data_IF_203028792893
#
_entry.id   IF_203028792893
#
_cell.length_a   1.000
_cell.length_b   1.000
_cell.length_c   1.000
_cell.angle_alpha   90.00
_cell.angle_beta   90.00
_cell.angle_gamma   90.00
#
_symmetry.space_group_name_H-M   'P 1'
#
loop_
_entity.id
_entity.type
_entity.pdbx_description
1 polymer ?
#
# COMPACT_ATOMS: atom_id res chain seq x y z
N UNK A 1 30.71 -40.74 -1.26
CA UNK A 1 30.14 -40.01 -0.43
C UNK A 1 29.71 -38.76 -0.32
N UNK A 2 28.78 -37.89 -0.49
CA UNK A 2 28.90 -36.10 -0.33
C UNK A 2 28.93 -36.00 1.08
N UNK A 3 29.55 -35.10 1.45
CA UNK A 3 29.79 -34.51 2.86
C UNK A 3 28.72 -33.80 3.38
N UNK A 4 28.43 -34.40 4.78
CA UNK A 4 27.32 -33.45 5.38
C UNK A 4 27.21 -32.35 5.54
N UNK A 5 25.67 -31.77 5.52
CA UNK A 5 25.97 -30.13 5.34
C UNK A 5 26.01 -29.66 6.78
N UNK A 6 26.86 -28.26 6.76
CA UNK A 6 26.65 -28.15 8.28
C UNK A 6 25.78 -27.13 9.17
N UNK A 7 24.72 -26.83 7.80
CA UNK A 7 23.52 -26.01 8.12
C UNK A 7 21.98 -26.65 7.56
N UNK A 8 21.42 -26.24 7.95
CA UNK A 8 20.13 -26.82 7.22
C UNK A 8 20.03 -26.39 5.81
N UNK A 9 18.92 -26.97 5.61
CA UNK A 9 18.03 -26.52 4.01
C UNK A 9 17.79 -25.05 3.91
N UNK A 10 16.55 -25.06 5.02
CA UNK A 10 16.10 -23.99 5.19
C UNK A 10 16.90 -22.75 5.64
N UNK A 11 18.07 -22.98 6.46
CA UNK A 11 19.05 -21.76 6.85
C UNK A 11 19.62 -21.46 5.76
N UNK A 12 19.87 -22.11 4.46
CA UNK A 12 20.64 -21.67 3.28
C UNK A 12 19.59 -20.91 2.50
N UNK A 13 18.34 -21.20 2.19
CA UNK A 13 17.44 -21.12 1.57
C UNK A 13 17.54 -19.15 2.10
N UNK A 14 17.10 -19.02 3.70
CA UNK A 14 17.24 -18.13 4.19
C UNK A 14 17.96 -17.12 4.08
N UNK A 15 19.64 -17.53 4.23
CA UNK A 15 20.04 -16.66 3.75
C UNK A 15 20.57 -16.07 2.41
N UNK A 16 20.25 -16.99 1.55
CA UNK A 16 20.02 -16.55 -0.13
C UNK A 16 18.65 -15.58 -0.23
N UNK A 17 17.76 -15.64 0.64
CA UNK A 17 16.52 -14.40 0.38
C UNK A 17 17.20 -13.18 0.92
N UNK A 18 17.82 -13.57 2.44
CA UNK A 18 18.22 -11.89 2.38
C UNK A 18 19.25 -11.24 1.82
N UNK A 19 19.80 -11.99 1.17
CA UNK A 19 21.11 -11.78 0.07
C UNK A 19 20.37 -10.77 -1.37
N UNK A 20 18.81 -11.44 -1.54
CA UNK A 20 17.91 -10.84 -2.80
C UNK A 20 17.27 -9.73 -1.88
N UNK A 21 16.85 -9.96 -1.07
CA UNK A 21 16.31 -8.37 -0.17
C UNK A 21 17.01 -7.40 -0.72
N UNK A 22 18.45 -7.86 0.32
CA UNK A 22 19.65 -6.93 0.19
C UNK A 22 19.45 -6.07 -1.45
N UNK A 23 19.20 -6.46 -2.79
CA UNK A 23 19.27 -6.20 -3.66
C UNK A 23 18.00 -4.57 -4.27
N UNK A 24 17.39 -5.12 -3.19
CA UNK A 24 16.08 -3.71 -3.22
C UNK A 24 16.51 -2.15 -2.98
N UNK A 25 16.93 -1.36 -4.01
CA UNK A 25 17.61 0.29 -3.09
C UNK A 25 16.63 0.55 -2.31
N UNK A 26 17.79 1.29 -1.28
CA UNK A 26 17.35 2.01 -0.27
C UNK A 26 17.34 3.39 -0.65
N UNK A 27 16.86 3.50 -1.68
CA UNK A 27 16.67 5.00 -1.88
C UNK A 27 15.18 6.01 -1.35
N UNK A 28 15.40 7.39 -0.82
CA UNK A 28 14.67 8.15 -0.34
C UNK A 28 13.66 8.46 -1.76
N UNK A 29 12.51 8.24 -2.05
CA UNK A 29 11.31 8.57 -3.15
C UNK A 29 11.58 9.96 -3.05
N UNK A 30 11.84 10.88 -1.87
CA UNK A 30 11.92 12.32 -2.37
C UNK A 30 13.19 12.92 -2.66
N UNK A 31 14.21 11.88 -2.17
CA UNK A 31 15.67 12.81 -2.71
C UNK A 31 16.16 12.58 -4.37
N UNK A 32 15.13 13.33 -4.89
CA UNK A 32 14.76 13.58 -6.60
C UNK A 32 16.23 13.74 -7.21
N UNK A 33 17.79 14.39 -6.72
CA UNK A 33 18.86 13.99 -6.86
C UNK A 33 19.69 12.85 -7.38
N UNK A 34 19.00 12.08 -6.31
CA UNK A 34 19.55 10.46 -6.52
C UNK A 34 18.82 9.74 -7.15
N UNK A 35 19.34 9.03 -8.24
CA UNK A 35 18.37 8.35 -9.35
C UNK A 35 18.30 6.87 -8.84
N UNK A 36 17.24 6.70 -8.93
CA UNK A 36 16.70 5.42 -8.70
C UNK A 36 17.50 4.00 -9.36
N UNK A 37 18.57 3.27 -8.82
CA UNK A 37 19.00 2.09 -9.52
C UNK A 37 18.06 1.20 -10.71
N UNK A 38 18.63 0.50 -11.34
CA UNK A 38 17.79 -0.26 -12.24
C UNK A 38 17.50 -1.05 -11.27
N UNK A 39 16.42 -2.13 -11.88
CA UNK A 39 15.47 -3.49 -11.54
C UNK A 39 16.72 -4.20 -11.08
N UNK A 40 16.88 -5.00 -9.73
CA UNK A 40 18.20 -5.70 -9.74
C UNK A 40 17.76 -7.44 -10.38
N UNK A 41 19.24 -7.57 -11.06
CA UNK A 41 18.99 -8.82 -12.18
C UNK A 41 19.00 -9.75 -10.65
N UNK A 42 18.44 -10.88 -11.26
CA UNK A 42 18.40 -12.15 -10.39
C UNK A 42 19.56 -13.17 -10.64
N UNK A 43 20.83 -13.37 -10.00
CA UNK A 43 21.75 -14.07 -10.53
C UNK A 43 21.48 -15.53 -11.18
N UNK A 44 20.32 -15.72 -10.76
CA UNK A 44 19.64 -17.02 -11.15
C UNK A 44 18.25 -17.22 -11.47
N UNK A 45 18.28 -18.14 -12.15
CA UNK A 45 15.93 -18.14 -12.64
C UNK A 45 15.65 -19.05 -11.61
N UNK A 46 14.53 -19.05 -11.34
CA UNK A 46 14.04 -19.97 -10.49
C UNK A 46 13.91 -21.39 -10.65
N UNK A 47 14.10 -21.60 -11.95
CA UNK A 47 14.43 -23.09 -12.56
C UNK A 47 16.16 -23.68 -11.95
N UNK A 48 16.70 -22.77 -11.55
CA UNK A 48 18.62 -22.85 -11.28
C UNK A 48 17.85 -22.73 -9.42
N UNK A 49 17.47 -22.14 -9.33
CA UNK A 49 17.61 -21.78 -7.62
C UNK A 49 16.61 -23.35 -7.10
N UNK A 50 15.79 -23.91 -8.06
CA UNK A 50 15.22 -24.31 -7.21
C UNK A 50 15.93 -26.27 -7.42
N UNK A 51 16.83 -25.97 -8.47
CA UNK A 51 17.41 -27.32 -9.03
C UNK A 51 18.84 -27.33 -8.20
N UNK A 52 19.00 -26.05 -7.31
CA UNK A 52 20.13 -26.26 -6.15
C UNK A 52 19.41 -26.62 -5.00
N UNK A 53 18.18 -26.38 -4.36
CA UNK A 53 17.98 -26.54 -3.46
C UNK A 53 17.40 -28.06 -3.72
N UNK A 54 16.96 -28.51 -4.57
CA UNK A 54 16.58 -30.34 -5.13
C UNK A 54 18.31 -30.53 -4.49
N UNK A 55 19.38 -30.33 -5.09
CA UNK A 55 20.81 -30.89 -4.62
C UNK A 55 20.91 -30.39 -3.21
N UNK A 56 20.56 -30.10 -2.91
CA UNK A 56 20.81 -29.96 -0.88
C UNK A 56 19.56 -30.54 -0.42
N UNK A 57 18.95 -31.13 -0.58
CA UNK A 57 17.45 -31.57 -0.11
C UNK A 57 18.03 -33.38 -0.52
N UNK A 58 18.59 -33.72 -1.33
CA UNK A 58 19.25 -35.03 -1.72
C UNK A 58 20.47 -35.54 -0.54
N UNK A 59 21.11 -34.36 -0.12
CA UNK A 59 21.94 -34.74 0.76
C UNK A 59 21.43 -34.81 2.52
N UNK A 60 20.25 -34.46 2.37
CA UNK A 60 19.71 -34.62 4.09
C UNK A 60 18.87 -36.81 3.64
N UNK A 61 19.74 -37.11 4.99
CA UNK A 61 18.87 -37.92 4.78
C UNK A 61 17.30 -38.58 5.54
N UNK A 62 16.84 -39.13 4.53
CA UNK A 62 15.44 -39.52 4.87
C UNK A 62 15.40 -39.67 6.41
N UNK A 63 14.23 -39.35 6.94
CA UNK A 63 13.71 -39.70 8.17
C UNK A 63 13.70 -41.27 8.66
N UNK A 64 14.68 -41.52 10.01
CA UNK A 64 14.40 -43.18 9.86
C UNK A 64 12.54 -42.94 10.97
N UNK A 65 12.04 -44.07 10.70
CA UNK A 65 11.20 -44.56 11.19
C UNK A 65 10.88 -44.39 13.01
N UNK A 66 11.78 -43.76 13.48
CA UNK A 66 12.19 -44.06 14.84
C UNK A 66 11.19 -42.88 15.74
N UNK A 67 10.97 -41.69 15.01
CA UNK A 67 10.61 -40.37 15.63
C UNK A 67 9.68 -40.69 16.40
N UNK A 68 8.57 -41.47 16.01
CA UNK A 68 7.09 -41.72 16.15
C UNK A 68 6.24 -40.12 15.70
N UNK A 69 5.21 -40.55 16.18
CA UNK A 69 4.31 -39.58 15.30
C UNK A 69 4.35 -37.98 15.78
N UNK A 70 4.36 -37.28 14.49
CA UNK A 70 4.72 -35.49 15.29
C UNK A 70 3.46 -34.78 15.96
N UNK A 71 3.67 -34.39 16.35
CA UNK A 71 2.69 -33.56 17.43
C UNK A 71 1.67 -32.68 16.74
N UNK A 72 1.83 -32.29 15.72
CA UNK A 72 0.22 -31.91 14.84
C UNK A 72 -0.51 -32.68 13.74
N UNK A 73 0.16 -34.33 14.20
CA UNK A 73 -0.94 -35.46 13.69
C UNK A 73 -1.22 -35.92 14.98
N UNK A 74 -0.66 -35.84 16.35
CA UNK A 74 -0.99 -36.21 17.52
C UNK A 74 -2.88 -35.54 17.80
N UNK A 75 -1.91 -34.37 17.77
CA UNK A 75 -3.47 -33.27 17.70
C UNK A 75 -4.88 -33.58 16.73
N UNK A 76 -4.38 -33.91 15.34
CA UNK A 76 -5.19 -34.24 14.14
C UNK A 76 -6.31 -36.24 15.14
N UNK A 77 -5.12 -36.60 15.62
CA UNK A 77 -5.39 -37.78 15.87
C UNK A 77 -6.79 -37.85 17.51
N UNK A 78 -6.04 -36.98 18.38
CA UNK A 78 -7.03 -36.49 19.41
C UNK A 78 -8.19 -36.20 18.78
N UNK A 79 -8.35 -35.11 18.15
CA UNK A 79 -9.36 -34.58 17.82
C UNK A 79 -10.19 -35.42 17.26
N UNK A 80 -10.05 -36.43 16.21
CA UNK A 80 -10.90 -37.79 15.54
C UNK A 80 -11.30 -38.92 16.96
N UNK A 81 -10.47 -39.04 17.55
CA UNK A 81 -10.49 -39.94 18.80
C UNK A 81 -11.85 -39.02 19.88
N UNK A 82 -12.17 -37.61 19.99
CA UNK A 82 -12.69 -37.07 20.44
C UNK A 82 -14.02 -36.87 19.65
N UNK A 83 -14.14 -36.94 18.53
CA UNK A 83 -15.24 -37.20 17.51
C UNK A 83 -15.67 -38.49 17.82
N UNK A 84 -15.13 -39.21 17.97
CA UNK A 84 -15.29 -40.81 17.85
C UNK A 84 -16.49 -40.94 19.49
N UNK A 85 -15.87 -40.19 20.55
CA UNK A 85 -16.49 -40.50 21.87
C UNK A 85 -17.75 -39.33 22.00
N UNK A 86 -17.61 -38.64 20.74
CA UNK A 86 -19.20 -37.74 20.89
C UNK A 86 -20.11 -38.25 20.34
N UNK A 87 -19.57 -39.05 18.70
CA UNK A 87 -20.87 -39.73 18.39
C UNK A 87 -21.19 -41.16 18.89
N UNK A 88 -20.49 -41.75 20.12
CA UNK A 88 -21.18 -42.51 20.65
C UNK A 88 -22.29 -41.79 21.57
N UNK A 89 -21.93 -41.10 21.92
CA UNK A 89 -22.36 -39.99 23.49
C UNK A 89 -23.57 -39.74 22.66
N UNK A 90 -23.81 -38.89 21.13
CA UNK A 90 -24.52 -38.31 20.53
C UNK A 90 -24.69 -38.86 18.94
N UNK A 91 -25.81 -39.36 18.59
CA UNK A 91 -26.24 -39.72 16.76
C UNK A 91 -26.07 -38.86 16.24
N UNK A 92 -25.87 -37.35 16.40
CA UNK A 92 -25.82 -36.41 15.54
C UNK A 92 -24.19 -35.81 15.29
N UNK A 93 -23.49 -36.38 16.42
CA UNK A 93 -22.17 -35.59 16.11
C UNK A 93 -21.45 -35.62 14.81
N UNK A 94 -20.48 -35.23 13.81
CA UNK A 94 -19.74 -35.53 13.28
C UNK A 94 -18.86 -36.60 13.23
N UNK A 95 -19.03 -37.59 12.48
CA UNK A 95 -18.17 -38.38 12.05
C UNK A 95 -16.76 -38.30 12.78
N UNK A 96 -15.73 -39.52 13.14
CA UNK A 96 -13.94 -39.22 12.77
C UNK A 96 -13.68 -39.32 11.00
N UNK A 97 -12.85 -38.28 10.63
CA UNK A 97 -12.77 -38.27 9.59
C UNK A 97 -11.34 -39.09 9.35
N UNK A 98 -10.17 -39.55 10.28
CA UNK A 98 -9.43 -40.56 9.85
C UNK A 98 -9.50 -42.15 10.67
N UNK A 99 -10.61 -42.68 11.24
CA UNK A 99 -10.51 -43.70 11.72
C UNK A 99 -10.47 -44.77 11.15
N UNK A 100 -10.56 -44.67 9.52
CA UNK A 100 -10.42 -46.01 8.55
C UNK A 100 -9.03 -45.92 8.73
N UNK A 101 -8.73 -47.07 7.89
CA UNK A 101 -7.56 -47.98 7.75
C UNK A 101 -6.76 -46.87 6.84
N UNK A 102 -7.66 -45.86 5.48
CA UNK A 102 -6.85 -45.21 4.57
C UNK A 102 -7.11 -43.94 5.52
N UNK A 103 -7.32 -43.78 6.14
CA UNK A 103 -7.14 -42.50 7.27
C UNK A 103 -5.79 -42.62 8.22
N UNK A 104 -5.56 -43.78 8.69
CA UNK A 104 -4.78 -44.50 9.27
C UNK A 104 -2.83 -43.99 8.61
N UNK A 105 -3.53 -44.45 7.36
CA UNK A 105 -2.44 -44.59 6.24
C UNK A 105 -1.63 -42.80 6.33
N UNK A 106 -3.18 -41.96 5.56
CA UNK A 106 -2.74 -40.79 5.47
C UNK A 106 -2.20 -40.26 6.85
N UNK A 107 -2.67 -40.27 8.28
CA UNK A 107 -1.95 -39.49 8.77
C UNK A 107 -0.14 -40.05 9.43
N UNK A 108 -0.17 -41.39 8.91
CA UNK A 108 1.52 -42.00 8.89
C UNK A 108 2.34 -41.44 8.13
N UNK A 109 1.18 -41.18 6.60
CA UNK A 109 2.34 -40.12 5.34
C UNK A 109 2.71 -39.09 6.19
N UNK A 110 1.64 -38.25 6.40
CA UNK A 110 1.68 -37.07 6.83
C UNK A 110 2.69 -36.61 8.12
N UNK A 111 2.89 -37.90 9.09
CA UNK A 111 3.51 -37.81 10.38
C UNK A 111 5.19 -37.51 9.57
N UNK A 112 5.27 -38.37 8.52
CA UNK A 112 6.83 -38.34 7.91
C UNK A 112 7.18 -37.36 7.10
N UNK A 113 5.88 -36.97 6.36
CA UNK A 113 6.50 -35.70 5.78
C UNK A 113 6.72 -34.47 6.44
N UNK A 114 6.05 -34.46 7.78
CA UNK A 114 6.10 -33.19 8.69
C UNK A 114 7.66 -33.42 9.24
N UNK A 115 8.31 -34.44 9.47
CA UNK A 115 9.23 -34.99 10.25
C UNK A 115 10.62 -34.30 9.27
N UNK A 116 10.12 -34.76 7.88
CA UNK A 116 10.94 -34.44 6.71
C UNK A 116 10.99 -33.17 6.87
N UNK A 117 10.14 -32.33 6.92
CA UNK A 117 10.27 -31.07 6.64
C UNK A 117 11.03 -30.36 7.84
N UNK A 118 10.48 -31.04 9.05
CA UNK A 118 11.51 -30.87 9.91
C UNK A 118 13.06 -30.88 10.12
N UNK A 119 13.41 -32.34 9.31
CA UNK A 119 14.73 -32.72 9.02
C UNK A 119 15.45 -31.39 7.43
N UNK A 120 14.63 -31.13 7.27
CA UNK A 120 15.18 -30.01 6.08
C UNK A 120 15.42 -28.67 7.07
N UNK A 121 15.31 -28.47 8.11
CA UNK A 121 15.07 -27.55 8.81
C UNK A 121 13.83 -26.47 8.97
N UNK A 122 12.49 -26.84 7.94
CA UNK A 122 11.42 -26.05 7.92
C UNK A 122 10.54 -26.42 9.50
N UNK A 123 9.49 -25.10 9.53
CA UNK A 123 8.91 -25.09 11.27
C UNK A 123 7.22 -25.11 10.55
N UNK A 124 6.88 -26.95 10.90
CA UNK A 124 5.78 -27.50 10.83
C UNK A 124 5.07 -27.24 11.84
N UNK A 125 3.73 -26.91 11.39
CA UNK A 125 3.17 -26.27 12.68
C UNK A 125 1.18 -26.36 12.41
N UNK A 126 0.45 -26.72 13.98
CA UNK A 126 -0.78 -26.65 13.81
C UNK A 126 -1.40 -25.77 14.36
N UNK A 127 -2.24 -25.26 13.93
CA UNK A 127 -3.57 -24.17 14.99
C UNK A 127 -4.83 -24.87 14.78
N UNK A 128 -5.50 -23.89 15.77
CA UNK A 128 -6.94 -24.73 16.04
C UNK A 128 -6.95 -25.50 16.74
N UNK A 129 -8.70 -25.38 17.51
CA UNK A 129 -9.00 -26.64 18.72
C UNK A 129 -9.70 -27.27 18.05
N UNK A 130 -10.59 -26.82 17.40
CA UNK A 130 -11.98 -28.55 16.38
C UNK A 130 -11.73 -28.18 14.93
N UNK A 131 -11.13 -27.71 14.22
CA UNK A 131 -10.57 -26.95 12.70
C UNK A 131 -9.08 -26.80 12.82
N UNK A 132 -8.55 -28.50 12.95
CA UNK A 132 -7.20 -28.34 12.74
C UNK A 132 -6.69 -27.44 11.85
N UNK A 133 -5.60 -26.27 11.71
CA UNK A 133 -5.15 -25.97 10.30
C UNK A 133 -3.68 -26.31 10.47
N UNK A 134 -2.62 -26.55 9.28
CA UNK A 134 -1.96 -26.92 9.65
C UNK A 134 -1.06 -26.25 8.45
N UNK A 135 0.46 -25.88 8.81
CA UNK A 135 1.40 -24.97 7.97
C UNK A 135 2.45 -25.68 7.93
N UNK A 136 3.47 -24.99 7.15
CA UNK A 136 4.74 -25.10 7.16
C UNK A 136 5.52 -23.52 6.83
N UNK A 137 6.24 -23.28 7.64
CA UNK A 137 7.23 -22.14 7.40
C UNK A 137 8.81 -22.46 7.34
N UNK A 138 9.28 -21.62 6.23
CA UNK A 138 10.53 -21.45 5.61
C UNK A 138 11.21 -20.35 5.68
N UNK A 139 11.62 -19.51 7.04
CA UNK A 139 12.41 -18.44 6.80
C UNK A 139 10.95 -17.60 7.54
N UNK A 140 10.98 -16.59 7.02
CA UNK A 140 9.70 -15.69 6.91
C UNK A 140 8.89 -15.89 6.11
N UNK A 141 8.17 -16.73 5.24
CA UNK A 141 7.55 -17.26 4.17
C UNK A 141 6.55 -18.23 5.42
N UNK A 142 5.66 -18.30 5.42
CA UNK A 142 4.56 -19.81 5.84
C UNK A 142 3.32 -19.69 5.38
N UNK A 143 3.24 -21.23 4.91
CA UNK A 143 2.24 -21.79 3.92
C UNK A 143 1.32 -22.64 4.89
N UNK A 144 -0.08 -22.43 4.82
CA UNK A 144 -0.96 -23.45 5.23
C UNK A 144 -1.42 -24.53 4.07
N UNK A 145 -1.60 -25.40 4.70
CA UNK A 145 -2.00 -26.57 3.87
C UNK A 145 -3.24 -27.58 4.37
N UNK A 146 -3.65 -28.60 3.69
CA UNK A 146 -4.64 -29.15 3.81
C UNK A 146 -4.73 -31.06 3.88
N UNK A 147 -4.88 -31.81 3.66
CA UNK A 147 -4.72 -33.00 3.25
C UNK A 147 -5.97 -33.96 3.92
N UNK A 148 -6.10 -34.40 2.41
CA UNK A 148 -7.77 -34.96 3.04
C UNK A 148 -7.57 -36.64 1.25
N UNK A 149 -9.12 -36.97 1.63
CA UNK A 149 -9.13 -38.23 0.39
C UNK A 149 -9.79 -37.30 -0.91
N UNK A 150 -9.88 -37.50 -2.07
CA UNK A 150 -9.87 -36.80 -3.30
C UNK A 150 -11.80 -37.09 -2.95
N UNK A 151 -12.51 -36.26 -2.73
CA UNK A 151 -13.88 -36.14 -2.85
C UNK A 151 -14.21 -36.19 -4.12
N UNK A 152 -15.05 -37.34 -4.65
CA UNK A 152 -15.92 -36.96 -6.18
C UNK A 152 -16.31 -35.93 -6.47
N UNK A 153 -17.42 -35.28 -5.06
CA UNK A 153 -17.74 -33.80 -5.54
C UNK A 153 -17.36 -32.98 -5.03
N UNK A 154 -17.19 -31.41 -5.02
CA UNK A 154 -17.76 -30.66 -4.32
C UNK A 154 -18.79 -30.61 -3.45
N UNK A 155 -19.51 -29.24 -3.12
CA UNK A 155 -20.32 -29.57 -2.08
C UNK A 155 -21.29 -30.04 -3.01
N UNK A 156 -22.14 -31.59 -1.75
CA UNK A 156 -23.47 -32.05 -2.09
C UNK A 156 -22.97 -33.68 -3.42
N UNK A 157 -22.89 -34.54 -2.77
CA UNK A 157 -23.53 -35.74 -3.01
C UNK A 157 -23.12 -36.83 -1.74
N UNK A 158 -24.70 -37.40 -1.56
CA UNK A 158 -25.39 -38.64 -0.74
C UNK A 158 -24.75 -39.23 -1.62
N UNK A 159 -23.98 -40.74 -1.46
CA UNK A 159 -24.42 -42.05 -1.64
C UNK A 159 -22.96 -42.98 -1.93
N UNK A 160 -23.04 -44.29 -0.71
CA UNK A 160 -22.81 -45.23 -1.66
C UNK A 160 -21.67 -45.81 -2.67
N UNK A 161 -20.31 -45.51 -2.35
CA UNK A 161 -18.99 -46.24 -3.15
C UNK A 161 -18.50 -47.22 -2.09
N UNK A 162 -18.36 -48.32 -2.77
CA UNK A 162 -17.31 -48.69 -1.70
C UNK A 162 -15.92 -48.50 -2.02
N UNK A 163 -15.31 -47.93 -0.85
CA UNK A 163 -13.99 -47.21 -1.26
C UNK A 163 -12.46 -48.55 -1.00
N UNK A 164 -12.35 -48.52 -2.25
CA UNK A 164 -10.85 -49.41 -2.30
C UNK A 164 -10.39 -48.98 -3.53
N UNK A 165 -9.39 -48.12 -3.18
CA UNK A 165 -8.34 -47.04 -3.92
C UNK A 165 -8.84 -45.57 -3.95
N UNK A 166 -9.29 -44.82 -3.08
CA UNK A 166 -9.61 -43.17 -3.10
C UNK A 166 -8.25 -42.47 -3.44
N UNK A 167 -7.67 -41.73 -3.76
CA UNK A 167 -6.40 -41.02 -4.03
C UNK A 167 -6.01 -40.34 -2.70
N UNK A 168 -4.93 -39.91 -2.15
CA UNK A 168 -4.72 -39.36 -1.12
C UNK A 168 -5.04 -37.58 -1.97
N UNK A 169 -5.06 -36.52 -1.15
CA UNK A 169 -4.85 -34.96 -1.47
C UNK A 169 -4.49 -34.05 -0.75
N UNK A 170 -3.81 -33.38 -0.96
CA UNK A 170 -2.80 -32.27 -0.35
C UNK A 170 -3.32 -31.13 -1.30
N UNK A 171 -3.45 -29.88 -0.44
CA UNK A 171 -3.95 -28.98 -0.55
C UNK A 171 -3.34 -27.91 -0.26
N UNK A 172 -2.27 -26.53 -0.83
CA UNK A 172 -1.67 -25.60 -0.22
C UNK A 172 -2.84 -24.65 -0.34
N UNK A 173 -3.19 -23.69 0.55
CA UNK A 173 -4.30 -22.83 0.89
C UNK A 173 -3.56 -21.91 -0.57
N UNK A 174 -4.54 -21.24 -1.16
CA UNK A 174 -4.53 -20.39 -2.36
C UNK A 174 -4.44 -18.91 -1.83
N UNK A 175 -3.90 -17.97 -2.15
CA UNK A 175 -3.64 -17.06 -1.63
C UNK A 175 -4.70 -15.84 -2.35
N UNK A 176 -4.96 -16.56 -3.85
CA UNK A 176 -5.70 -15.43 -5.01
C UNK A 176 -7.79 -15.89 -4.76
N UNK A 177 -7.62 -14.52 -4.90
CA UNK A 177 -9.35 -14.40 -4.94
C UNK A 177 -9.61 -15.34 -5.85
N UNK A 178 -8.68 -15.39 -7.32
CA UNK A 178 -9.12 -15.94 -8.15
C UNK A 178 -8.70 -17.12 -8.70
N UNK A 179 -8.56 -17.97 -7.64
CA UNK A 179 -7.70 -19.05 -8.49
C UNK A 179 -9.20 -20.04 -8.52
N UNK A 180 -8.45 -20.69 -9.74
CA UNK A 180 -9.40 -21.66 -10.47
C UNK A 180 -9.89 -22.65 -9.99
N UNK A 181 -10.70 -23.53 -9.10
CA UNK A 181 -11.23 -24.42 -8.71
C UNK A 181 -10.34 -25.34 -9.39
N UNK A 182 -9.99 -26.46 -8.15
CA UNK A 182 -8.56 -27.05 -8.34
C UNK A 182 -7.19 -26.87 -8.54
N UNK A 183 -6.48 -25.49 -8.63
CA UNK A 183 -5.45 -24.94 -8.54
C UNK A 183 -4.57 -25.42 -7.31
N UNK A 184 -3.51 -25.78 -7.16
CA UNK A 184 -2.99 -26.10 -6.05
C UNK A 184 -3.59 -27.41 -5.18
N UNK A 185 -4.16 -28.20 -5.65
CA UNK A 185 -4.41 -29.63 -5.83
C UNK A 185 -3.66 -30.61 -6.17
N UNK A 186 -2.86 -31.52 -5.17
CA UNK A 186 -2.20 -32.87 -5.40
C UNK A 186 -2.70 -33.82 -5.22
N UNK A 187 -3.05 -35.07 -5.96
CA UNK A 187 -3.19 -36.26 -5.70
C UNK A 187 -2.61 -37.42 -5.85
N UNK A 188 -2.65 -38.58 -5.06
CA UNK A 188 -1.51 -39.19 -4.81
C UNK A 188 -2.08 -40.12 -4.45
N UNK A 189 -1.75 -41.57 -5.15
CA UNK A 189 -2.32 -42.79 -4.67
C UNK A 189 -1.60 -43.22 -3.70
N UNK A 190 -0.47 -43.23 -3.37
CA UNK A 190 0.62 -43.07 -1.76
C UNK A 190 0.97 -42.28 -1.39
N UNK A 191 1.13 -41.71 -0.06
CA UNK A 191 1.60 -40.61 0.62
C UNK A 191 2.43 -41.06 1.65
N UNK A 192 3.79 -41.06 0.57
CA UNK A 192 5.15 -42.03 0.91
C UNK A 192 6.20 -41.22 0.86
N UNK A 193 7.57 -41.25 0.75
CA UNK A 193 8.46 -40.85 0.87
C UNK A 193 8.99 -40.15 -0.60
N UNK A 194 8.77 -40.95 -1.91
CA UNK A 194 8.64 -40.75 -3.22
C UNK A 194 8.02 -39.43 -3.16
N UNK A 195 6.61 -39.08 -3.05
CA UNK A 195 6.08 -37.93 -2.77
C UNK A 195 6.72 -36.65 -2.43
N UNK A 196 7.41 -36.65 -1.04
CA UNK A 196 7.86 -35.62 -0.47
C UNK A 196 8.61 -34.62 -1.31
N UNK A 197 9.90 -34.80 -1.88
CA UNK A 197 10.30 -34.27 -2.65
C UNK A 197 9.68 -33.63 -3.22
N UNK A 198 8.54 -34.16 -3.91
CA UNK A 198 8.45 -33.08 -5.61
C UNK A 198 7.23 -32.07 -4.58
N UNK A 199 6.74 -32.61 -3.36
CA UNK A 199 6.01 -31.68 -2.72
C UNK A 199 6.80 -30.33 -2.10
N UNK A 200 7.67 -30.61 -1.58
CA UNK A 200 8.68 -30.05 -1.22
C UNK A 200 9.24 -28.91 -2.07
N UNK A 201 9.81 -29.33 -3.05
CA UNK A 201 10.18 -28.49 -4.31
C UNK A 201 9.23 -27.29 -5.13
N UNK A 202 7.89 -27.83 -4.77
CA UNK A 202 6.76 -27.37 -5.17
C UNK A 202 6.19 -25.99 -4.47
N UNK A 203 6.40 -26.16 -2.49
CA UNK A 203 6.22 -25.44 -1.77
C UNK A 203 7.68 -24.56 -1.92
N UNK A 204 8.68 -24.86 -2.72
CA UNK A 204 9.70 -24.16 -2.27
C UNK A 204 10.02 -22.89 -3.63
N UNK A 205 9.36 -23.23 -5.03
CA UNK A 205 8.67 -22.87 -6.11
C UNK A 205 7.73 -21.61 -5.96
N UNK A 206 6.74 -22.18 -5.61
CA UNK A 206 5.94 -20.94 -5.47
C UNK A 206 6.66 -19.57 -4.29
N UNK A 207 7.13 -20.27 -3.59
CA UNK A 207 7.69 -19.28 -2.46
C UNK A 207 8.76 -18.20 -2.86
N UNK A 208 9.92 -19.06 -4.14
CA UNK A 208 10.44 -18.07 -4.60
C UNK A 208 9.99 -17.35 -6.22
N UNK A 209 8.73 -17.51 -6.75
CA UNK A 209 8.03 -16.77 -7.41
C UNK A 209 7.42 -15.64 -6.51
N UNK A 210 6.80 -15.57 -5.16
CA UNK A 210 6.73 -14.95 -4.16
C UNK A 210 7.58 -13.85 -3.93
N UNK A 211 8.89 -14.09 -3.61
CA UNK A 211 9.64 -13.49 -3.09
C UNK A 211 10.10 -12.11 -4.27
N UNK A 212 10.06 -13.00 -5.91
CA UNK A 212 10.88 -12.32 -6.77
C UNK A 212 9.29 -11.05 -7.14
N UNK A 213 8.37 -11.70 -6.82
CA UNK A 213 7.17 -10.50 -7.70
C UNK A 213 7.01 -9.84 -6.01
N UNK A 214 7.53 -10.10 -4.91
CA UNK A 214 7.38 -8.96 -4.09
C UNK A 214 8.41 -8.18 -4.02
N UNK A 215 9.81 -8.81 -4.82
CA UNK A 215 11.04 -7.67 -5.18
C UNK A 215 10.42 -6.98 -5.79
N UNK A 216 10.13 -7.04 -7.33
CA UNK A 216 9.56 -6.60 -8.33
C UNK A 216 8.51 -5.24 -7.89
N UNK A 217 7.73 -5.86 -6.97
CA UNK A 217 6.35 -4.96 -6.33
C UNK A 217 7.15 -3.60 -5.68
N UNK A 218 7.95 -4.20 -4.62
CA UNK A 218 8.78 -3.03 -3.88
C UNK A 218 9.45 -2.08 -4.50
N UNK A 219 9.91 -2.20 -6.04
CA UNK A 219 10.67 -1.74 -7.18
C UNK A 219 9.96 -0.88 -7.59
N UNK A 220 8.73 -1.50 -7.80
CA UNK A 220 7.75 -0.88 -8.71
C UNK A 220 7.00 0.57 -7.81
N UNK A 221 6.81 0.35 -6.58
CA UNK A 221 6.37 0.74 -5.37
C UNK A 221 7.05 2.12 -5.12
N UNK A 222 8.59 1.87 -5.28
CA UNK A 222 9.38 3.16 -5.14
C UNK A 222 9.27 3.85 -6.47
N UNK A 223 9.39 2.95 -7.47
CA UNK A 223 9.53 3.78 -9.08
C UNK A 223 8.10 4.95 -9.25
N UNK A 224 7.02 4.11 -8.17
CA UNK A 224 6.13 5.09 -8.85
C UNK A 224 5.71 6.59 -7.69
N UNK A 225 6.23 5.62 -6.46
CA UNK A 225 6.55 7.11 -5.42
C UNK A 225 7.49 8.22 -6.00
N UNK A 226 8.78 8.18 -6.43
CA UNK A 226 9.06 9.16 -7.28
C UNK A 226 8.72 10.14 -7.70
N UNK A 227 7.60 8.93 -8.97
CA UNK A 227 7.16 10.10 -10.25
C UNK A 227 6.37 10.83 -9.62
N UNK A 228 5.64 10.71 -8.54
CA UNK A 228 4.91 11.16 -7.66
C UNK A 228 5.32 12.60 -6.88
N UNK A 229 6.75 12.02 -6.17
CA UNK A 229 7.50 13.15 -5.65
C UNK A 229 8.16 14.44 -6.43
N UNK A 230 8.09 13.51 -7.74
CA UNK A 230 8.61 14.86 -8.96
C UNK A 230 7.65 15.58 -9.56
N UNK A 231 6.29 15.52 -9.54
CA UNK A 231 5.59 15.82 -10.31
C UNK A 231 4.75 16.75 -8.89
N UNK A 232 4.46 16.42 -7.52
CA UNK A 232 4.66 17.53 -6.41
C UNK A 232 5.71 18.24 -6.26
N UNK A 233 6.95 18.12 -6.75
CA UNK A 233 7.99 19.35 -6.89
C UNK A 233 7.70 19.94 -7.77
N UNK A 234 7.18 19.82 -9.15
CA UNK A 234 6.93 20.65 -10.08
C UNK A 234 5.54 21.71 -9.64
N UNK A 235 4.55 21.10 -8.80
CA UNK A 235 3.72 21.82 -8.84
C UNK A 235 3.88 23.00 -7.78
N UNK A 236 4.56 22.64 -6.80
CA UNK A 236 4.98 23.41 -5.84
C UNK A 236 5.92 24.84 -6.23
N UNK A 237 6.54 24.41 -7.15
CA UNK A 237 7.20 25.54 -8.48
C UNK A 237 6.46 26.12 -8.77
N UNK A 238 5.28 25.98 -9.66
CA UNK A 238 4.34 26.26 -10.41
C UNK A 238 3.53 26.88 -9.54
N UNK A 239 2.84 26.58 -7.75
CA UNK A 239 2.14 27.85 -7.35
C UNK A 239 3.14 28.85 -6.70
N UNK A 240 4.95 28.55 -6.38
CA UNK A 240 5.54 29.52 -6.07
C UNK A 240 5.64 30.72 -7.26
N UNK A 241 5.96 30.38 -8.18
CA UNK A 241 5.97 31.14 -8.95
C UNK A 241 4.16 31.74 -9.50
N UNK A 242 3.08 31.04 -9.30
CA UNK A 242 1.91 31.77 -9.76
C UNK A 242 1.78 32.91 -8.20
N UNK A 243 2.21 32.39 -7.10
CA UNK A 243 2.05 33.20 -5.92
C UNK A 243 2.72 34.44 -6.03
N UNK A 244 4.08 34.51 -6.59
CA UNK A 244 4.62 35.72 -6.79
C UNK A 244 4.11 36.59 -7.93
N UNK A 245 3.87 35.89 -8.95
CA UNK A 245 3.44 36.66 -10.21
C UNK A 245 1.81 37.41 -9.29
N UNK A 246 0.95 36.70 -8.66
CA UNK A 246 -0.48 37.28 -8.17
C UNK A 246 0.26 38.19 -7.37
N UNK A 247 1.48 38.20 -6.56
CA UNK A 247 1.74 39.72 -5.40
C UNK A 247 1.89 40.43 -6.60
N UNK A 248 2.96 40.74 -7.72
CA UNK A 248 3.21 41.28 -8.47
C UNK A 248 2.18 42.21 -9.41
N UNK A 249 1.44 41.52 -9.62
CA UNK A 249 0.09 41.60 -10.03
C UNK A 249 -1.08 42.74 -9.14
N UNK A 250 -1.51 41.89 -7.94
CA UNK A 250 -1.72 43.09 -6.74
C UNK A 250 -1.30 44.30 -6.69
N UNK A 251 -0.14 44.48 -6.48
CA UNK A 251 0.84 45.59 -6.62
C UNK A 251 0.81 46.96 -7.25
N UNK A 252 1.01 46.11 -8.84
CA UNK A 252 0.47 47.11 -9.79
C UNK A 252 -1.14 47.44 -10.04
N UNK A 253 -1.78 46.57 -9.58
CA UNK A 253 -3.66 46.77 -9.82
C UNK A 253 -3.66 48.29 -8.13
N UNK A 254 -3.58 47.79 -7.60
CA UNK A 254 -3.28 48.84 -5.84
C UNK A 254 -2.54 49.86 -6.22
N UNK A 255 -1.28 50.10 -6.91
CA UNK A 255 -0.79 51.41 -7.77
C UNK A 255 -2.12 52.13 -8.66
N UNK A 256 -2.69 51.29 -9.16
CA UNK A 256 -3.51 51.89 -10.52
C UNK A 256 -4.67 52.87 -9.56
N UNK A 257 -5.17 51.78 -8.38
CA UNK A 257 -6.27 52.17 -7.70
C UNK A 257 -5.73 53.70 -7.07
N UNK A 258 -5.02 53.50 -6.39
CA UNK A 258 -4.44 54.76 -6.18
C UNK A 258 -3.96 56.11 -7.06
N UNK A 259 -3.72 55.40 -7.92
CA UNK A 259 -3.95 56.77 -8.70
C UNK A 259 -5.04 57.19 -9.27
N UNK A 260 -5.93 56.61 -9.94
CA UNK A 260 -7.80 56.60 -9.83
C UNK A 260 -7.96 57.27 -9.03
N UNK A 261 -8.19 57.27 -7.73
CA UNK A 261 -8.72 57.70 -6.81
C UNK A 261 -7.91 59.11 -6.52
N UNK A 262 -7.05 59.55 -6.44
CA UNK A 262 -6.29 60.72 -6.79
C UNK A 262 -6.71 61.43 -7.74
N UNK A 263 -7.00 61.03 -8.92
CA UNK A 263 -7.37 61.71 -10.29
C UNK A 263 -9.09 61.79 -9.78
N UNK A 264 -9.72 61.10 -9.74
CA UNK A 264 -10.66 61.30 -9.62
C UNK A 264 -11.54 62.12 -8.67
N UNK A 265 -10.90 62.10 -7.34
CA UNK A 265 -10.97 63.50 -6.25
C UNK A 265 -10.40 64.67 -6.95
N UNK A 266 -9.35 64.80 -7.87
CA UNK A 266 -9.38 65.94 -8.31
C UNK A 266 -10.14 66.44 -9.11
N UNK A 267 -10.83 65.71 -10.42
CA UNK A 267 -11.49 66.16 -11.23
C UNK A 267 -13.32 66.36 -10.64
N UNK A 268 -13.72 65.39 -10.08
CA UNK A 268 -14.96 65.90 -8.76
C UNK A 268 -14.83 67.56 -8.06
N UNK A 269 -13.50 67.40 -7.36
CA UNK A 269 -13.10 68.92 -6.92
C UNK A 269 -13.30 69.92 -7.70
N UNK A 270 -12.83 69.81 -9.14
CA UNK A 270 -12.39 71.06 -10.16
C UNK A 270 -14.39 71.25 -10.54
N UNK A 271 -15.26 69.69 -10.67
CA UNK A 271 -16.42 70.07 -11.32
C UNK A 271 -17.30 70.79 -10.09
N UNK A 272 -17.24 70.03 -9.01
CA UNK A 272 -17.99 70.80 -7.84
C UNK A 272 -17.38 72.62 -8.00
N UNK A 273 -15.75 73.00 -7.96
CA UNK A 273 -15.87 74.61 -7.81
C UNK A 273 -16.82 75.07 -9.28
N UNK A 274 -16.21 74.51 -10.53
CA UNK A 274 -17.22 75.33 -11.67
C UNK A 274 -18.90 75.47 -11.52
N UNK A 275 -18.98 74.37 -11.28
CA UNK A 275 -21.18 74.04 -10.45
C UNK A 275 -20.94 75.56 -9.37
N UNK A 276 -20.46 75.78 -8.67
CA UNK A 276 -20.46 76.73 -7.53
C UNK A 276 -20.00 78.45 -8.28
N UNK A 277 -19.43 78.18 -8.91
CA UNK A 277 -19.06 79.14 -10.11
C UNK A 277 -19.96 79.74 -10.85
N UNK A 278 -20.89 78.43 -11.62
CA UNK A 278 -21.93 79.30 -12.69
C UNK A 278 -23.30 79.66 -11.90
N UNK A 279 -23.70 78.71 -10.82
CA UNK A 279 -24.63 79.43 -9.71
C UNK A 279 -24.09 80.79 -9.14
N UNK A 280 -23.28 80.82 -8.76
CA UNK A 280 -23.04 82.50 -8.40
C UNK A 280 -23.20 83.31 -9.21
N UNK A 281 -22.23 83.33 -10.15
CA UNK A 281 -22.61 83.93 -11.64
C UNK A 281 -23.68 84.12 -12.28
N UNK A 282 -24.76 83.25 -11.82
CA UNK A 282 -26.38 83.31 -12.05
C UNK A 282 -27.19 84.18 -11.11
N UNK A 283 -27.21 83.69 -9.59
CA UNK A 283 -27.81 84.48 -8.68
C UNK A 283 -26.93 85.95 -8.57
N UNK A 284 -26.28 86.11 -8.68
CA UNK A 284 -25.44 87.82 -8.51
C UNK A 284 -26.06 88.16 -10.16
N UNK A 285 -26.32 87.77 -11.09
CA UNK A 285 -26.96 88.44 -11.83
C UNK A 285 -28.29 88.99 -11.83
N UNK A 286 -28.84 87.78 -11.04
CA UNK A 286 -30.60 88.03 -11.04
C UNK A 286 -30.83 88.21 -9.72
N UNK A 287 -29.97 88.92 -8.87
CA UNK A 287 -29.88 89.79 -7.25
C UNK A 287 -30.55 89.20 -6.16
N UNK A 288 -30.20 87.38 -6.54
CA UNK A 288 -31.14 86.44 -5.66
C UNK A 288 -30.13 85.95 -5.01
N UNK A 289 -28.50 86.31 -4.81
CA UNK A 289 -27.98 85.64 -4.03
C UNK A 289 -28.40 86.13 -2.48
N UNK A 290 -28.84 85.01 -1.93
CA UNK A 290 -29.40 84.87 0.03
C UNK A 290 -28.06 84.37 0.68
N UNK A 291 -28.78 84.46 1.89
CA UNK A 291 -27.52 83.59 3.07
C UNK A 291 -27.77 82.51 2.94
N UNK A 292 -28.87 81.47 2.44
CA UNK A 292 -28.70 80.40 2.30
C UNK A 292 -27.68 79.67 0.99
N UNK A 293 -27.59 80.33 -0.07
CA UNK A 293 -26.35 80.50 -0.74
C UNK A 293 -25.25 80.54 -0.48
N UNK A 294 -24.76 81.79 0.40
CA UNK A 294 -23.37 82.12 0.84
C UNK A 294 -23.22 80.62 1.83
N UNK A 295 -23.54 79.91 2.66
CA UNK A 295 -23.22 79.11 3.60
C UNK A 295 -23.45 77.89 2.70
N UNK A 296 -24.50 77.12 1.80
CA UNK A 296 -23.61 76.33 0.78
C UNK A 296 -22.64 76.49 0.17
N UNK A 297 -22.29 77.42 -0.51
CA UNK A 297 -21.11 77.58 -1.31
C UNK A 297 -19.81 77.30 -0.39
N UNK A 298 -20.12 78.07 0.89
CA UNK A 298 -18.78 77.88 1.72
C UNK A 298 -18.83 76.34 2.29
N UNK A 299 -20.11 75.43 2.49
CA UNK A 299 -19.64 73.71 2.77
C UNK A 299 -19.44 72.81 0.86
N UNK A 300 -19.82 73.36 -0.02
CA UNK A 300 -19.98 72.89 -1.69
C UNK A 300 -18.23 73.24 -1.56
N UNK A 301 -17.50 74.03 -1.50
CA UNK A 301 -15.71 74.47 -1.40
C UNK A 301 -14.94 73.46 0.13
N UNK A 302 -15.62 74.01 0.78
CA UNK A 302 -15.27 72.63 1.80
C UNK A 302 -14.91 71.30 1.64
N UNK A 303 -15.85 70.75 1.17
CA UNK A 303 -16.34 69.60 0.40
C UNK A 303 -15.09 69.46 -0.83
N UNK A 304 -14.87 70.16 -1.88
CA UNK A 304 -13.99 70.21 -3.04
C UNK A 304 -12.53 70.18 -2.04
N UNK A 305 -12.54 70.78 -1.06
CA UNK A 305 -10.97 71.19 -0.80
C UNK A 305 -10.46 69.67 -0.37
N UNK A 306 -11.25 68.88 0.63
CA UNK A 306 -11.22 68.03 1.09
C UNK A 306 -11.10 66.99 0.12
N UNK A 307 -11.57 66.72 -0.85
CA UNK A 307 -11.44 65.70 -2.31
C UNK A 307 -10.66 66.19 -3.13
N UNK A 308 -10.37 67.61 -2.90
CA UNK A 308 -8.56 67.44 -3.88
C UNK A 308 -7.14 67.51 -3.47
N UNK A 309 -6.65 66.16 -4.25
CA UNK A 309 -5.63 65.54 -3.76
C UNK A 309 -4.29 66.98 -3.50
N UNK A 310 -4.68 67.82 -4.49
CA UNK A 310 -3.57 68.85 -4.35
C UNK A 310 -3.87 69.64 -3.20
N UNK A 311 -4.86 69.89 -2.48
CA UNK A 311 -5.35 70.52 -0.99
C UNK A 311 -4.78 69.60 0.31
N UNK A 312 -3.96 68.75 0.09
CA UNK A 312 -3.61 67.78 1.20
C UNK A 312 -1.94 68.30 1.70
N UNK A 313 -1.82 68.17 2.50
CA UNK A 313 -0.56 69.04 3.96
C UNK A 313 0.40 67.62 3.11
N UNK A 314 1.56 68.39 3.31
CA UNK A 314 2.83 67.68 2.93
C UNK A 314 3.07 66.10 3.49
N UNK A 315 2.81 66.10 4.67
CA UNK A 315 2.75 64.42 5.89
C UNK A 315 1.62 64.00 5.11
N UNK A 316 0.42 64.09 4.57
CA UNK A 316 -0.64 63.13 3.95
C UNK A 316 0.18 63.14 2.23
N UNK A 317 0.76 63.50 2.02
CA UNK A 317 1.23 63.49 0.80
C UNK A 317 2.18 62.53 0.61
N UNK A 318 3.14 62.53 1.54
CA UNK A 318 4.40 61.27 1.75
C UNK A 318 3.66 59.92 2.18
N UNK A 319 2.37 60.13 3.13
CA UNK A 319 1.93 58.72 3.78
C UNK A 319 1.24 58.29 2.55
N UNK A 320 0.31 59.24 1.43
CA UNK A 320 -0.05 58.17 0.47
C UNK A 320 1.02 57.69 -1.15
N UNK A 321 2.00 58.93 -1.15
CA UNK A 321 3.02 58.00 -1.57
C UNK A 321 3.92 56.78 -0.71
N UNK A 322 3.80 56.60 0.52
CA UNK A 322 4.35 55.42 1.23
C UNK A 322 3.32 54.35 0.78
N UNK A 323 2.17 54.34 0.50
CA UNK A 323 1.51 53.27 0.24
C UNK A 323 1.46 53.23 -1.00
N UNK A 324 2.42 53.28 -2.09
CA UNK A 324 2.68 52.69 -3.30
C UNK A 324 3.78 51.72 -3.32
N UNK A 325 4.55 51.81 -2.36
CA UNK A 325 5.05 50.30 -1.85
C UNK A 325 6.41 50.24 -2.97
N UNK A 326 7.03 51.63 -3.15
CA UNK A 326 8.06 51.49 -4.19
C UNK A 326 9.20 50.88 -4.24
N UNK A 327 9.44 50.78 -2.66
CA UNK A 327 11.21 50.18 -2.68
C UNK A 327 11.42 49.09 -2.55
#
# INVERSE_FOLDING_TARGET
MKPDLTYTVAERIAEDREDMIGLVPKVDPNALDIPIPPLPAFKESIEQALRRYEELIDRVALPKSTRGTHPAVEKLMAEDERRAQLLVTYSWGTKPEFASPQGRRLLAGLSRLLWWWTDLGFKPSSGGTRHIRLGVACGQYHKSFEVGFTSKDGPSSLKGSKATDEPFQLRFESDSRNSKPGEGVYTFSDFDMPVFKPITLMLLSEQEQRLRDWVAWLYRDLAWRREEATQKAKEAEERKRQAVAAEQAALVKQRQELLDSAIDGKEHADRLRMLVAELETRLTTEERADARFIVWKSWALSEADALDFRKRTGQELLRWLADFQLC
#
